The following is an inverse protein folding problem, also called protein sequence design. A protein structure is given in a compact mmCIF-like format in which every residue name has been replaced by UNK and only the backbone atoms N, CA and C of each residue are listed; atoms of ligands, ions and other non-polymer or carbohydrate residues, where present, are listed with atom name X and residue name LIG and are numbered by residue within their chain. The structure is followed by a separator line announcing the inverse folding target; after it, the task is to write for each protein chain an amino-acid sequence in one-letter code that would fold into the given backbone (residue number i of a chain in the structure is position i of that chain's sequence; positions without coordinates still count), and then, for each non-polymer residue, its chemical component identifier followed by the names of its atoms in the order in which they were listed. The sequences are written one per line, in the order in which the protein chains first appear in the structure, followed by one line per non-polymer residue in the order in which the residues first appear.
data_IF_899006740223
#
_entry.id   IF_899006740223
#
_cell.length_a   1.000
_cell.length_b   1.000
_cell.length_c   1.000
_cell.angle_alpha   90.00
_cell.angle_beta   90.00
_cell.angle_gamma   90.00
#
_symmetry.space_group_name_H-M   'P 1'
#
loop_
_entity.id
_entity.type
_entity.pdbx_description
1 polymer ?
#
# COMPACT_ATOMS: atom_id res chain seq x y z
N UNK A 1 11.14 -11.47 -8.50
CA UNK A 1 11.62 -9.94 -8.97
C UNK A 1 13.09 -10.20 -10.32
N UNK A 2 12.82 -11.48 -10.86
CA UNK A 2 13.37 -11.53 -12.17
C UNK A 2 12.59 -11.33 -13.50
N UNK A 3 11.81 -10.17 -13.51
CA UNK A 3 11.11 -10.13 -14.80
C UNK A 3 11.99 -9.44 -15.50
N UNK A 4 12.19 -10.30 -17.06
CA UNK A 4 13.23 -9.90 -17.94
C UNK A 4 12.44 -7.89 -18.55
N UNK A 5 11.06 -7.83 -18.01
CA UNK A 5 10.60 -6.02 -18.72
C UNK A 5 11.01 -5.29 -17.46
N UNK A 6 11.94 -6.12 -16.31
CA UNK A 6 11.94 -5.24 -15.32
C UNK A 6 13.62 -4.57 -15.39
N UNK A 7 14.60 -5.99 -15.81
CA UNK A 7 15.59 -5.72 -15.78
C UNK A 7 16.28 -5.43 -17.51
N UNK A 8 15.47 -5.23 -18.41
CA UNK A 8 15.43 -4.19 -19.38
C UNK A 8 15.27 -2.68 -19.14
N UNK A 9 14.11 -2.70 -18.34
CA UNK A 9 14.27 -1.32 -17.69
C UNK A 9 14.99 -0.45 -17.23
N UNK A 10 15.94 -1.43 -16.24
CA UNK A 10 16.88 -0.94 -15.60
C UNK A 10 18.08 -0.46 -16.57
N UNK A 11 18.26 -1.59 -17.82
CA UNK A 11 19.26 -0.68 -18.63
C UNK A 11 19.15 0.17 -19.24
N UNK A 12 18.14 0.49 -20.08
CA UNK A 12 17.23 1.41 -20.34
C UNK A 12 17.73 2.91 -19.76
N UNK A 13 16.85 2.86 -18.43
CA UNK A 13 17.34 3.87 -17.38
C UNK A 13 18.96 4.04 -17.48
N UNK A 14 19.55 3.29 -17.39
CA UNK A 14 20.99 2.90 -17.09
C UNK A 14 21.48 3.70 -18.26
N UNK A 15 20.94 3.49 -19.48
CA UNK A 15 21.39 4.16 -20.95
C UNK A 15 21.21 5.77 -20.78
N UNK A 16 19.91 5.90 -20.43
CA UNK A 16 19.00 7.30 -20.56
C UNK A 16 19.76 8.29 -19.28
N UNK A 17 20.30 7.97 -18.44
CA UNK A 17 21.14 9.01 -17.78
C UNK A 17 22.04 8.73 -17.33
N UNK A 18 23.29 7.82 -18.71
CA UNK A 18 24.67 8.18 -18.61
C UNK A 18 25.02 7.71 -17.00
N UNK A 19 24.34 6.32 -16.46
CA UNK A 19 24.62 6.21 -15.31
C UNK A 19 25.06 4.48 -15.50
N UNK A 20 26.47 4.07 -14.85
CA UNK A 20 26.15 2.64 -14.68
C UNK A 20 25.42 1.61 -14.32
N UNK A 21 25.12 0.43 -14.80
CA UNK A 21 24.07 0.12 -14.84
C UNK A 21 23.79 -0.68 -13.40
N UNK A 22 24.99 -1.23 -12.50
CA UNK A 22 25.12 -1.43 -10.67
C UNK A 22 24.64 -0.44 -10.23
N UNK A 23 25.04 1.24 -10.29
CA UNK A 23 24.54 2.02 -9.58
C UNK A 23 22.88 2.05 -9.60
N UNK A 24 22.23 2.36 -10.63
CA UNK A 24 20.43 2.07 -11.06
C UNK A 24 20.60 1.07 -9.93
N UNK A 25 20.59 -0.40 -10.26
CA UNK A 25 20.50 -1.59 -9.50
C UNK A 25 20.58 -1.19 -7.80
N UNK A 26 21.57 -0.87 -7.54
CA UNK A 26 21.72 -0.43 -6.09
C UNK A 26 20.61 0.36 -5.25
N UNK A 27 20.44 1.30 -6.42
CA UNK A 27 19.85 2.70 -6.28
C UNK A 27 18.21 2.30 -5.82
N UNK A 28 17.67 1.55 -6.63
CA UNK A 28 16.79 0.45 -6.70
C UNK A 28 16.07 -0.46 -5.49
N UNK A 29 17.41 -0.72 -5.27
CA UNK A 29 17.68 -1.77 -4.09
C UNK A 29 17.28 -0.94 -3.20
N UNK A 30 17.82 -0.02 -2.89
CA UNK A 30 17.39 0.84 -1.56
C UNK A 30 16.65 1.42 -1.56
N UNK A 31 15.71 2.06 -2.47
CA UNK A 31 14.68 2.36 -2.74
C UNK A 31 13.56 1.42 -2.60
N UNK A 32 13.78 0.27 -2.98
CA UNK A 32 12.76 -1.28 -2.38
C UNK A 32 12.65 -1.57 -0.77
N UNK A 33 13.75 -1.15 -0.50
CA UNK A 33 14.06 -1.52 1.16
C UNK A 33 13.12 -0.18 1.80
N UNK A 34 13.03 0.66 1.09
CA UNK A 34 12.26 2.44 1.17
C UNK A 34 10.73 1.77 1.55
N UNK A 35 10.52 1.18 -0.06
CA UNK A 35 8.91 0.83 -0.34
C UNK A 35 8.73 -0.29 0.11
N UNK A 36 9.31 -1.55 0.66
CA UNK A 36 8.52 -2.62 1.02
C UNK A 36 7.67 -2.75 1.99
N UNK A 37 6.61 -3.36 2.15
CA UNK A 37 5.67 -3.47 3.45
C UNK A 37 6.64 -5.63 3.99
N UNK A 38 7.17 -4.99 5.56
CA UNK A 38 7.48 -6.68 5.87
C UNK A 38 6.15 -7.06 6.45
N UNK A 39 5.39 -7.76 5.80
CA UNK A 39 3.92 -8.44 6.68
C UNK A 39 4.78 -9.18 6.77
N UNK A 40 4.36 -9.33 8.39
CA UNK A 40 4.94 -10.82 9.36
C UNK A 40 3.41 -10.91 10.27
N UNK A 41 2.89 -12.00 10.23
CA UNK A 41 1.67 -12.73 11.03
C UNK A 41 1.34 -12.71 12.16
N UNK A 42 2.53 -12.20 12.93
CA UNK A 42 1.94 -12.05 14.34
C UNK A 42 1.84 -10.41 14.43
N UNK A 43 2.37 -9.60 13.57
CA UNK A 43 1.92 -8.28 13.96
C UNK A 43 0.57 -7.66 12.91
N UNK A 44 0.40 -8.43 11.60
CA UNK A 44 -0.79 -8.55 11.52
C UNK A 44 -1.70 -8.94 12.56
N UNK A 45 -2.40 -10.30 13.24
CA UNK A 45 -3.52 -10.85 13.81
C UNK A 45 -3.05 -10.19 15.61
N UNK A 46 -1.94 -9.47 15.74
CA UNK A 46 -1.79 -8.38 16.89
C UNK A 46 -2.01 -7.02 16.77
N UNK A 47 -2.31 -6.58 15.55
CA UNK A 47 -3.01 -4.90 15.13
C UNK A 47 -4.09 -5.85 14.92
N UNK A 48 -5.52 -6.57 13.91
CA UNK A 48 -6.31 -7.27 14.27
C UNK A 48 -6.80 -7.24 15.43
N UNK A 49 -6.48 -7.82 16.17
CA UNK A 49 -7.31 -7.50 17.45
C UNK A 49 -7.19 -6.38 18.54
N UNK A 50 -6.01 -5.12 18.05
CA UNK A 50 -6.06 -4.20 18.23
C UNK A 50 -7.39 -2.94 17.56
N UNK A 51 -7.08 -3.29 16.01
CA UNK A 51 -8.20 -2.72 15.72
C UNK A 51 -9.78 -2.94 16.26
N UNK A 52 -10.09 -4.24 15.69
CA UNK A 52 -11.38 -4.62 16.48
C UNK A 52 -11.73 -4.56 17.95
N UNK A 53 -10.85 -4.01 19.09
CA UNK A 53 -10.85 -3.58 20.35
C UNK A 53 -11.19 -2.14 20.18
N UNK A 54 -10.33 -1.28 19.29
CA UNK A 54 -10.79 0.43 19.03
C UNK A 54 -11.77 0.54 18.17
N UNK A 55 -12.03 -0.07 17.31
CA UNK A 55 -13.61 -0.52 16.56
C UNK A 55 -14.89 -1.00 17.24
N UNK A 56 -14.88 -1.19 18.78
CA UNK A 56 -15.48 -1.19 19.57
C UNK A 56 -16.40 0.38 19.69
N UNK A 57 -15.97 1.44 19.66
CA UNK A 57 -15.73 2.73 19.57
C UNK A 57 -17.08 2.93 18.69
N UNK A 58 -17.03 2.46 17.77
CA UNK A 58 -17.52 3.03 16.66
C UNK A 58 -18.65 1.86 15.90
N UNK A 59 -19.56 2.34 15.76
CA UNK A 59 -20.78 1.53 14.81
C UNK A 59 -20.38 2.04 13.72
N UNK A 60 -19.98 0.47 12.96
CA UNK A 60 -19.38 0.20 11.63
C UNK A 60 -21.12 0.20 11.02
N UNK A 61 -21.36 0.42 9.80
CA UNK A 61 -22.09 0.26 8.81
C UNK A 61 -21.74 0.26 7.49
N UNK A 62 -22.02 -1.46 7.02
CA UNK A 62 -21.57 -1.68 6.02
C UNK A 62 -22.73 -1.29 5.65
N UNK A 63 -22.90 -1.85 3.44
CA UNK A 63 -23.91 -3.07 2.85
C UNK A 63 -23.31 -3.81 2.63
N UNK A 64 -24.09 -5.03 3.15
CA UNK A 64 -23.92 -6.29 2.93
C UNK A 64 -23.96 -6.83 1.71
N UNK A 65 -24.72 -5.98 0.84
CA UNK A 65 -25.34 -6.45 -0.61
C UNK A 65 -23.80 -5.97 -1.68
N UNK A 66 -23.10 -4.99 -1.23
CA UNK A 66 -22.06 -4.27 -2.00
C UNK A 66 -20.98 -5.47 -1.45
N UNK A 67 -20.59 -5.42 -0.45
CA UNK A 67 -19.58 -5.87 0.26
C UNK A 67 -19.32 -7.45 -0.59
N UNK A 68 -20.51 -8.32 -0.24
CA UNK A 68 -20.69 -9.60 -1.10
C UNK A 68 -20.26 -9.26 -2.49
N UNK A 69 -21.03 -8.22 -3.40
CA UNK A 69 -20.53 -8.01 -4.88
C UNK A 69 -18.89 -7.75 -4.89
N UNK A 70 -18.37 -6.93 -4.27
CA UNK A 70 -16.89 -6.97 -4.22
C UNK A 70 -16.14 -8.00 -3.64
N UNK A 71 -16.22 -9.16 -2.53
CA UNK A 71 -16.13 -10.33 -2.47
C UNK A 71 -16.39 -11.26 -3.93
N UNK A 72 -16.99 -11.17 -4.61
CA UNK A 72 -17.53 -12.14 -5.82
C UNK A 72 -16.14 -11.01 -6.77
N UNK A 73 -15.48 -9.86 -6.97
CA UNK A 73 -14.37 -9.40 -7.69
C UNK A 73 -13.31 -9.56 -7.44
N UNK A 74 -12.98 -9.80 -5.73
CA UNK A 74 -11.77 -10.42 -5.07
C UNK A 74 -11.62 -11.86 -5.70
N UNK A 75 -12.65 -12.59 -6.04
CA UNK A 75 -11.89 -14.01 -6.69
C UNK A 75 -11.47 -13.95 -7.77
N UNK A 76 -11.43 -12.91 -8.92
CA UNK A 76 -11.06 -13.21 -9.89
C UNK A 76 -9.84 -12.11 -10.45
N UNK A 77 -9.64 -11.01 -9.58
CA UNK A 77 -9.36 -9.54 -9.31
C UNK A 77 -8.39 -9.21 -8.26
N UNK A 78 -7.42 -8.55 -8.77
CA UNK A 78 -6.57 -7.54 -7.33
C UNK A 78 -7.44 -6.40 -7.77
N UNK A 79 -8.02 -5.84 -6.09
CA UNK A 79 -8.72 -4.81 -6.04
C UNK A 79 -7.67 -3.28 -5.32
N UNK A 80 -8.12 -2.48 -5.65
CA UNK A 80 -7.66 -1.26 -5.29
C UNK A 80 -8.74 -0.44 -4.54
N UNK A 81 -8.85 -0.15 -3.26
CA UNK A 81 -9.91 0.50 -2.47
C UNK A 81 -9.29 1.36 -2.84
N UNK A 82 -10.31 2.45 -2.83
CA UNK A 82 -9.92 3.89 -3.27
C UNK A 82 -11.00 4.86 -1.81
N UNK A 83 -10.87 4.73 -0.86
CA UNK A 83 -11.40 5.08 0.13
C UNK A 83 -11.50 6.90 0.31
N UNK A 84 -12.08 7.25 0.66
CA UNK A 84 -12.23 9.21 1.22
C UNK A 84 -11.26 9.02 2.84
N UNK A 85 -10.47 10.31 2.93
CA UNK A 85 -9.66 9.98 4.00
C UNK A 85 -10.01 11.30 5.08
N UNK A 86 -10.89 10.77 6.25
CA UNK A 86 -11.35 11.06 7.34
C UNK A 86 -10.68 10.81 8.37
N UNK A 87 -9.88 9.77 8.77
CA UNK A 87 -9.30 9.67 10.39
C UNK A 87 -8.38 8.87 9.78
N UNK A 88 -7.14 8.78 11.24
CA UNK A 88 -6.14 7.97 11.12
C UNK A 88 -6.86 6.37 11.09
N UNK A 89 -8.17 6.38 11.86
CA UNK A 89 -8.59 5.40 11.97
C UNK A 89 -8.86 4.60 10.78
N UNK A 90 -9.36 5.00 9.84
CA UNK A 90 -10.01 4.69 8.54
C UNK A 90 -9.28 3.30 8.02
N UNK A 91 -7.87 3.16 8.01
CA UNK A 91 -7.46 1.89 7.31
C UNK A 91 -7.38 0.89 8.27
N UNK A 92 -7.68 1.04 9.54
CA UNK A 92 -8.15 0.04 10.91
C UNK A 92 -9.43 -0.55 10.73
N UNK A 93 -10.50 0.52 10.41
CA UNK A 93 -11.71 0.03 10.20
C UNK A 93 -12.21 -0.13 8.62
N UNK A 94 -11.66 0.03 7.63
CA UNK A 94 -12.10 -0.74 6.38
C UNK A 94 -11.19 -2.24 6.64
N UNK A 95 -10.11 -2.33 7.21
CA UNK A 95 -9.80 -3.66 7.50
C UNK A 95 -10.33 -4.35 7.93
N UNK A 96 -10.84 -3.96 9.03
CA UNK A 96 -11.66 -4.97 9.78
C UNK A 96 -13.25 -5.14 9.76
N UNK A 97 -13.88 -4.38 8.60
CA UNK A 97 -14.92 -4.53 7.57
C UNK A 97 -14.65 -5.64 6.64
N UNK A 98 -13.52 -5.29 6.12
CA UNK A 98 -13.33 -6.61 4.88
C UNK A 98 -12.66 -8.04 5.82
N UNK A 99 -12.06 -7.81 6.47
CA UNK A 99 -11.10 -9.06 7.51
C UNK A 99 -13.18 -9.55 8.02
N UNK A 100 -13.98 -9.10 8.08
CA UNK A 100 -15.10 -9.63 8.55
C UNK A 100 -15.99 -10.41 7.71
N UNK A 101 -15.81 -10.22 6.25
CA UNK A 101 -15.83 -10.18 4.96
C UNK A 101 -15.65 -11.52 3.94
N UNK A 102 -14.04 -11.86 5.25
CA UNK A 102 -13.36 -12.82 4.70
C UNK A 102 -12.20 -12.65 3.77
N UNK A 103 -12.15 -11.42 3.02
CA UNK A 103 -11.01 -10.77 2.43
C UNK A 103 -9.44 -10.92 3.17
N UNK A 104 -8.60 -11.38 1.97
CA UNK A 104 -7.30 -11.14 2.85
C UNK A 104 -6.80 -9.88 3.27
N UNK A 105 -5.44 -9.79 4.37
CA UNK A 105 -5.22 -8.35 4.66
C UNK A 105 -4.64 -7.34 2.86
N UNK A 106 -4.75 -6.36 3.51
CA UNK A 106 -4.20 -5.32 2.08
C UNK A 106 -3.32 -4.44 2.70
N UNK A 107 -2.83 -4.22 1.53
CA UNK A 107 -1.98 -3.20 1.74
C UNK A 107 -2.03 -1.79 1.75
N UNK A 108 -1.45 -0.93 2.06
CA UNK A 108 -2.14 0.63 2.06
C UNK A 108 -0.71 1.73 2.21
N UNK A 109 -1.32 2.40 1.19
CA UNK A 109 -0.39 3.16 0.53
C UNK A 109 -0.16 4.48 1.13
N UNK A 110 0.82 5.03 1.80
CA UNK A 110 0.86 5.79 2.70
C UNK A 110 2.49 6.71 2.70
N UNK A 111 1.93 8.25 2.79
CA UNK A 111 3.35 9.04 2.23
C UNK A 111 4.24 8.47 3.74
N UNK A 112 5.82 8.17 3.14
CA UNK A 112 6.92 8.25 4.02
C UNK A 112 7.03 9.10 5.41
N UNK A 113 6.69 10.56 5.15
CA UNK A 113 6.15 11.27 6.23
C UNK A 113 5.34 10.59 7.31
N UNK A 114 4.67 9.68 7.19
CA UNK A 114 4.32 8.81 8.18
C UNK A 114 4.82 7.82 9.24
N UNK A 115 5.90 7.41 8.41
CA UNK A 115 7.31 6.53 8.91
C UNK A 115 7.94 7.45 10.14
N UNK A 116 7.60 7.46 11.37
CA UNK A 116 8.20 7.77 12.24
C UNK A 116 8.52 6.40 13.56
N UNK A 117 9.49 6.63 14.03
CA UNK A 117 9.83 5.29 15.04
C UNK A 117 8.57 5.74 16.62
N UNK A 118 7.91 4.62 16.93
CA UNK A 118 7.84 3.53 16.10
C UNK A 118 6.56 2.97 15.58
N UNK A 119 6.13 3.84 14.99
CA UNK A 119 4.84 3.99 14.43
C UNK A 119 4.98 3.62 13.04
N UNK A 120 6.19 3.52 12.36
CA UNK A 120 6.33 3.35 11.04
C UNK A 120 6.89 1.59 10.68
N UNK A 121 7.34 1.70 11.65
CA UNK A 121 8.33 -0.25 11.88
C UNK A 121 6.97 -0.85 12.14
N UNK A 122 5.97 -0.25 12.91
CA UNK A 122 4.54 -1.55 12.72
C UNK A 122 3.88 -1.38 11.62
N UNK A 123 3.62 -0.42 11.22
CA UNK A 123 2.48 0.07 10.11
C UNK A 123 3.47 -0.54 8.81
N UNK A 124 4.53 -0.70 8.52
CA UNK A 124 5.32 -2.10 7.25
C UNK A 124 5.21 -3.10 7.79
N UNK A 125 5.02 -3.50 9.24
CA UNK A 125 4.76 -4.46 9.39
C UNK A 125 3.44 -5.26 9.28
N UNK A 126 2.65 -4.15 8.78
CA UNK A 126 1.16 -4.64 8.92
C UNK A 126 0.80 -4.48 7.72
N UNK A 127 1.47 -3.76 6.45
CA UNK A 127 1.54 -4.23 5.33
C UNK A 127 1.54 -2.73 4.67
N UNK A 128 1.88 -1.51 5.41
CA UNK A 128 1.91 0.18 5.13
C UNK A 128 3.14 -0.07 3.77
N UNK A 129 3.25 0.24 2.72
CA UNK A 129 3.89 0.93 1.54
C UNK A 129 4.32 2.29 1.65
N UNK A 130 5.32 2.74 1.84
CA UNK A 130 5.52 3.98 2.03
C UNK A 130 5.72 4.54 0.94
N UNK A 131 5.24 5.41 0.58
CA UNK A 131 5.53 6.74 -0.76
C UNK A 131 6.30 7.89 -0.61
N UNK A 132 7.10 8.15 -0.86
CA UNK A 132 7.88 9.84 -1.17
C UNK A 132 6.73 10.32 -1.65
N UNK A 133 7.00 11.35 -0.96
CA UNK A 133 6.30 12.91 -1.59
C UNK A 133 5.83 13.44 -2.93
N UNK A 134 7.27 13.85 -3.32
CA UNK A 134 8.30 13.83 -4.08
C UNK A 134 9.50 13.16 -4.31
N UNK A 135 8.84 12.48 -5.78
CA UNK A 135 9.81 12.14 -6.58
C UNK A 135 9.11 12.00 -8.30
N UNK A 136 8.64 13.20 -8.25
CA UNK A 136 8.54 13.04 -10.00
C UNK A 136 9.87 13.48 -11.10
N UNK A 137 11.00 13.73 -10.54
CA UNK A 137 12.14 13.65 -11.37
C UNK A 137 12.71 12.74 -10.92
N UNK A 138 12.50 11.69 -10.38
CA UNK A 138 13.66 10.27 -9.75
C UNK A 138 12.94 9.25 -10.44
N UNK A 139 13.87 8.98 -11.74
CA UNK A 139 13.08 8.31 -12.48
C UNK A 139 13.72 6.50 -12.56
N UNK A 140 14.37 6.57 -11.93
CA UNK A 140 14.68 5.24 -10.73
C UNK A 140 13.41 4.81 -9.77
N UNK A 141 13.57 5.44 -8.62
CA UNK A 141 12.19 5.47 -7.73
C UNK A 141 10.80 5.41 -8.80
N UNK A 142 10.66 5.81 -9.77
CA UNK A 142 9.64 5.36 -10.33
C UNK A 142 9.62 4.58 -10.97
N UNK A 143 10.53 3.96 -11.82
CA UNK A 143 10.45 2.66 -12.17
C UNK A 143 10.44 1.64 -10.83
N UNK A 144 11.00 1.53 -9.89
CA UNK A 144 10.92 0.77 -8.46
C UNK A 144 9.76 0.38 -8.06
N UNK A 145 9.15 1.60 -8.22
CA UNK A 145 7.67 1.83 -7.51
C UNK A 145 7.25 0.92 -8.03
N UNK A 146 7.12 1.32 -9.49
CA UNK A 146 6.00 0.85 -10.27
C UNK A 146 5.91 -0.81 -10.53
N UNK A 147 7.25 -1.51 -10.48
CA UNK A 147 7.61 -2.41 -10.70
C UNK A 147 7.36 -3.27 -9.32
N UNK A 148 6.91 -2.77 -7.99
CA UNK A 148 6.84 -2.92 -6.49
C UNK A 148 5.02 -3.68 -7.10
N UNK A 149 4.57 -2.25 -7.26
CA UNK A 149 2.92 -2.30 -7.89
C UNK A 149 3.01 -3.59 -8.62
N UNK A 150 3.60 -3.58 -9.76
CA UNK A 150 2.95 -4.64 -10.63
C UNK A 150 3.80 -5.98 -9.69
N UNK A 151 4.42 -6.40 -8.80
CA UNK A 151 4.49 -7.24 -8.03
C UNK A 151 3.32 -7.57 -7.10
N UNK A 152 2.96 -6.95 -6.17
CA UNK A 152 1.68 -6.79 -5.76
C UNK A 152 0.00 -7.31 -6.21
N UNK A 153 0.08 -6.45 -7.74
CA UNK A 153 -0.86 -7.37 -8.57
C UNK A 153 -0.97 -8.40 -9.10
N UNK A 154 0.67 -9.15 -9.34
CA UNK A 154 1.09 -10.80 -9.96
C UNK A 154 0.76 -11.42 -8.54
N UNK A 155 0.45 -10.93 -7.62
CA UNK A 155 0.46 -11.59 -5.87
C UNK A 155 -0.65 -11.38 -5.57
N UNK A 156 -1.60 -10.91 -6.16
CA UNK A 156 -3.19 -11.04 -6.04
C UNK A 156 -3.01 -10.04 -4.48
N UNK A 157 -2.15 -9.14 -3.98
CA UNK A 157 -2.54 -8.50 -2.80
C UNK A 157 -3.53 -7.43 -3.04
N UNK A 158 -4.46 -6.79 -2.53
CA UNK A 158 -5.04 -5.76 -2.86
C UNK A 158 -4.36 -4.83 -1.80
N UNK A 159 -4.44 -3.84 -2.55
CA UNK A 159 -4.51 -2.15 -2.01
C UNK A 159 -5.24 -1.83 -1.54
N UNK A 160 -4.53 -0.54 -0.48
CA UNK A 160 -5.79 0.46 -0.16
C UNK A 160 -5.20 1.59 -0.26
N UNK A 161 -6.11 3.11 -1.22
CA UNK A 161 -4.78 4.09 -1.47
C UNK A 161 -5.91 5.67 -0.77
N UNK A 162 -5.56 6.45 -0.16
CA UNK A 162 -6.01 7.32 0.04
C UNK A 162 -5.96 8.53 -0.86
N UNK A 163 -6.04 8.36 -1.61
CA UNK A 163 -5.75 9.72 -2.85
C UNK A 163 -6.33 11.23 -2.46
N UNK A 164 -6.36 11.55 -1.47
CA UNK A 164 -6.48 12.60 -1.13
C UNK A 164 -5.71 13.74 -0.19
N UNK A 165 -4.44 13.03 0.12
CA UNK A 165 -3.39 12.65 0.51
C UNK A 165 -3.39 13.73 1.68
N UNK A 166 -4.52 13.99 2.37
CA UNK A 166 -4.63 14.32 3.98
C UNK A 166 -6.05 13.95 4.14
N UNK A 167 -6.95 14.68 5.41
CA UNK A 167 -7.60 14.63 6.19
C UNK A 167 -8.80 15.33 5.68
N UNK A 168 -10.15 15.10 5.44
CA UNK A 168 -11.03 15.76 5.09
C UNK A 168 -11.95 15.91 6.29
N UNK A 169 -11.67 17.84 6.25
CA UNK A 169 -12.37 18.57 7.74
C UNK A 169 -13.94 17.93 7.23
N UNK A 170 -14.48 18.42 6.24
CA UNK A 170 -15.96 18.38 6.20
C UNK A 170 -16.56 17.30 5.79
N UNK A 171 -15.68 16.32 5.00
CA UNK A 171 -15.86 14.64 4.43
C UNK A 171 -16.26 14.65 2.96
N UNK A 172 -16.39 16.07 2.22
CA UNK A 172 -16.09 15.70 1.02
C UNK A 172 -14.92 15.19 0.55
N UNK A 173 -14.71 14.70 -0.84
CA UNK A 173 -13.77 14.41 -1.68
C UNK A 173 -12.85 15.81 -1.69
N UNK A 174 -11.68 15.76 -1.67
CA UNK A 174 -10.76 16.87 -2.21
C UNK A 174 -10.03 17.24 -3.10
N UNK A 175 -9.71 18.43 -4.33
CA UNK A 175 -9.97 17.70 -5.54
C UNK A 175 -8.10 17.59 -5.63
#
# INVERSE_FOLDING_TARGET
MESEKFTRTMADLATATDRPLGDIERECKDDFDEIAATQREWAVNTWDKLSRWLGRAYKLDVDDEQIERIAELNKNSTLVFLPNHRSYLDPLILRSALEKHGFPPNHVLGGVNLSFFPMGSIARRNGTVFIRREFKDDVVYKACLKAYMGYLVAEEQNMEWYIEGGRTRTGKLRP
#
